data_IF_829731715222
#
_entry.id   IF_829731715222
#
_cell.length_a   1.000
_cell.length_b   1.000
_cell.length_c   1.000
_cell.angle_alpha   90.00
_cell.angle_beta   90.00
_cell.angle_gamma   90.00
#
_symmetry.space_group_name_H-M   'P 1'
#
loop_
_entity.id
_entity.type
_entity.pdbx_description
1 polymer ?
#
# COMPACT_ATOMS: atom_id res chain seq x y z
N UNK A 1 11.49 -14.39 21.66
CA UNK A 1 9.78 -13.55 20.63
C UNK A 1 9.52 -15.02 20.34
N UNK A 2 8.08 -15.43 21.28
CA UNK A 2 7.87 -16.36 20.77
C UNK A 2 6.79 -16.03 19.85
N UNK A 3 6.68 -17.15 18.05
CA UNK A 3 6.12 -17.30 17.34
C UNK A 3 4.61 -18.11 17.78
N UNK A 4 3.25 -17.34 17.71
CA UNK A 4 2.12 -18.20 17.93
C UNK A 4 1.78 -18.93 16.43
N UNK A 5 2.28 -20.69 17.06
CA UNK A 5 1.77 -21.43 15.59
C UNK A 5 0.36 -21.41 15.30
N UNK A 6 -0.29 -20.73 14.47
CA UNK A 6 -1.91 -20.79 13.80
C UNK A 6 -2.53 -22.60 13.83
N UNK A 7 -3.44 -22.36 14.39
CA UNK A 7 -3.80 -24.00 14.32
C UNK A 7 -4.33 -24.67 12.97
N UNK A 8 -3.86 -25.78 12.52
CA UNK A 8 -4.05 -26.35 11.30
C UNK A 8 -5.53 -26.60 11.46
N UNK A 9 -6.51 -26.34 10.39
CA UNK A 9 -7.46 -26.86 9.83
C UNK A 9 -7.80 -27.00 8.66
N UNK A 10 -9.25 -27.93 8.44
CA UNK A 10 -9.40 -28.58 6.92
C UNK A 10 -9.83 -26.69 6.47
N UNK A 11 -10.04 -26.97 4.92
CA UNK A 11 -10.42 -25.85 4.07
C UNK A 11 -12.28 -25.27 4.48
N UNK A 12 -12.84 -26.94 4.44
CA UNK A 12 -14.52 -26.79 4.49
C UNK A 12 -14.35 -26.13 5.74
N UNK A 13 -14.32 -26.49 6.70
CA UNK A 13 -13.78 -26.29 7.91
C UNK A 13 -13.48 -24.37 8.28
N UNK A 14 -13.13 -24.03 8.02
CA UNK A 14 -12.19 -22.89 7.70
C UNK A 14 -13.35 -21.94 7.47
N UNK A 15 -13.99 -22.16 5.93
CA UNK A 15 -15.13 -21.80 5.47
C UNK A 15 -16.66 -21.42 6.24
N UNK A 16 -16.61 -22.59 7.21
CA UNK A 16 -17.55 -22.43 8.23
C UNK A 16 -17.39 -21.40 9.43
N UNK A 17 -16.14 -21.23 9.86
CA UNK A 17 -15.68 -20.71 10.11
C UNK A 17 -15.69 -19.10 10.53
N UNK A 18 -14.97 -18.74 9.20
CA UNK A 18 -15.37 -17.79 8.06
C UNK A 18 -16.57 -17.00 8.68
N UNK A 19 -17.49 -17.62 7.65
CA UNK A 19 -18.63 -17.17 8.05
C UNK A 19 -19.50 -16.92 8.98
N UNK A 20 -18.88 -17.93 10.26
CA UNK A 20 -19.89 -17.42 11.65
C UNK A 20 -18.94 -16.45 12.53
N UNK A 21 -17.72 -15.90 12.23
CA UNK A 21 -16.63 -14.95 12.68
C UNK A 21 -15.74 -15.58 13.60
N UNK A 22 -15.52 -16.88 13.40
CA UNK A 22 -14.85 -17.50 14.86
C UNK A 22 -13.03 -17.60 13.79
N UNK A 23 -12.80 -17.57 13.20
CA UNK A 23 -11.75 -17.48 12.35
C UNK A 23 -10.50 -16.92 12.81
N UNK A 24 -10.53 -16.07 13.76
CA UNK A 24 -9.34 -15.19 14.61
C UNK A 24 -8.36 -16.54 14.92
N UNK A 25 -8.57 -17.61 15.92
CA UNK A 25 -7.58 -18.57 16.12
C UNK A 25 -6.15 -19.07 14.99
N UNK A 26 -7.18 -19.04 14.18
CA UNK A 26 -6.47 -19.58 12.69
C UNK A 26 -5.18 -18.51 11.97
N UNK A 27 -6.17 -17.10 11.93
CA UNK A 27 -5.17 -16.07 11.61
C UNK A 27 -3.82 -16.07 12.18
N UNK A 28 -2.74 -15.88 11.60
CA UNK A 28 -1.49 -15.44 12.20
C UNK A 28 -1.36 -13.86 11.99
N UNK A 29 -2.12 -13.22 12.33
CA UNK A 29 -2.86 -11.62 12.44
C UNK A 29 -1.26 -10.47 13.15
N UNK A 30 -0.50 -11.00 13.33
CA UNK A 30 1.16 -10.92 14.00
C UNK A 30 1.82 -10.57 13.48
N UNK A 31 2.06 -11.80 12.44
CA UNK A 31 2.83 -11.58 11.24
C UNK A 31 2.36 -11.31 10.02
N UNK A 32 1.16 -10.65 10.32
CA UNK A 32 0.35 -9.53 9.34
C UNK A 32 1.37 -8.70 8.79
N UNK A 33 2.42 -8.60 8.33
CA UNK A 33 3.11 -7.35 6.91
C UNK A 33 2.30 -6.29 6.16
N UNK A 34 2.23 -5.39 6.29
CA UNK A 34 1.03 -4.44 4.98
C UNK A 34 2.50 -4.40 3.82
N UNK A 35 1.94 -4.90 2.47
CA UNK A 35 2.42 -5.49 1.08
C UNK A 35 2.95 -4.06 0.66
N UNK A 36 2.51 -3.17 1.05
CA UNK A 36 3.06 -2.05 0.41
C UNK A 36 3.52 -1.28 2.05
N UNK A 37 4.68 -1.03 2.48
CA UNK A 37 5.28 -0.59 3.68
C UNK A 37 5.17 0.91 3.84
N UNK A 38 4.45 2.01 4.21
CA UNK A 38 4.77 3.92 3.45
C UNK A 38 5.10 4.40 4.46
N UNK A 39 6.47 5.12 3.97
CA UNK A 39 7.09 5.85 4.77
C UNK A 39 6.36 7.29 4.56
N UNK A 40 6.28 8.14 5.50
CA UNK A 40 5.51 9.50 5.28
C UNK A 40 6.49 10.00 5.42
N UNK A 41 6.90 11.46 5.07
CA UNK A 41 7.73 12.53 4.82
C UNK A 41 7.61 13.85 4.76
N UNK A 42 8.27 14.79 4.91
CA UNK A 42 7.01 16.31 5.05
C UNK A 42 8.77 16.96 3.77
N UNK A 43 7.49 17.57 3.41
CA UNK A 43 8.76 18.45 2.42
C UNK A 43 8.00 19.92 2.10
N UNK A 44 8.89 20.76 2.04
CA UNK A 44 8.33 22.50 1.34
C UNK A 44 8.61 22.50 0.34
N UNK A 45 7.73 23.32 -0.76
CA UNK A 45 7.44 23.19 -1.84
C UNK A 45 7.53 24.79 -1.77
N UNK A 46 7.80 25.40 -2.99
CA UNK A 46 7.97 26.86 -2.85
C UNK A 46 6.42 27.24 -3.67
N UNK A 47 5.53 28.53 -3.11
CA UNK A 47 4.33 28.57 -3.32
C UNK A 47 3.62 28.87 -4.54
N UNK A 48 4.39 29.35 -5.65
CA UNK A 48 4.01 29.33 -7.02
C UNK A 48 4.09 27.91 -7.81
N UNK A 49 5.01 26.54 -7.38
CA UNK A 49 4.64 25.52 -7.95
C UNK A 49 3.62 25.03 -7.20
N UNK A 50 3.44 25.38 -5.85
CA UNK A 50 2.47 24.22 -5.34
C UNK A 50 1.02 24.87 -6.10
N UNK A 51 1.21 26.10 -6.43
CA UNK A 51 -0.29 26.85 -6.98
C UNK A 51 -0.57 26.26 -8.70
N UNK A 52 0.46 25.73 -9.31
CA UNK A 52 1.04 24.74 -10.56
C UNK A 52 0.40 23.53 -10.33
N UNK A 53 0.52 22.79 -9.20
CA UNK A 53 0.38 21.60 -9.13
C UNK A 53 -1.38 21.50 -8.82
N UNK A 54 -1.49 22.53 -8.01
CA UNK A 54 -3.23 22.53 -7.16
C UNK A 54 -3.90 22.79 -8.77
N UNK A 55 -3.83 24.17 -10.05
CA UNK A 55 -4.29 23.77 -11.14
C UNK A 55 -4.31 22.99 -11.91
N UNK A 56 -2.87 21.84 -12.05
CA UNK A 56 -2.94 21.00 -13.02
C UNK A 56 -3.65 19.63 -12.07
N UNK A 57 -3.90 19.37 -10.72
CA UNK A 57 -4.87 18.72 -9.98
C UNK A 57 -6.61 18.79 -10.15
N UNK A 58 -6.59 19.86 -10.27
CA UNK A 58 -7.96 20.24 -10.69
C UNK A 58 -8.37 19.78 -11.87
N UNK A 59 -7.65 20.01 -12.47
CA UNK A 59 -7.96 19.88 -14.34
C UNK A 59 -7.85 18.35 -14.61
N UNK A 60 -7.54 17.52 -13.64
CA UNK A 60 -7.63 16.42 -13.83
C UNK A 60 -8.54 15.43 -12.64
N UNK A 61 -9.09 16.24 -12.20
CA UNK A 61 -9.82 15.99 -11.11
C UNK A 61 -9.40 14.81 -9.85
N UNK A 62 -8.22 15.39 -9.34
CA UNK A 62 -7.63 14.56 -8.34
C UNK A 62 -7.04 15.21 -7.72
N UNK A 63 -6.58 15.08 -6.40
CA UNK A 63 -5.68 15.43 -4.82
C UNK A 63 -4.60 15.98 -5.42
N UNK A 64 -4.23 17.15 -4.90
CA UNK A 64 -3.00 17.24 -5.24
C UNK A 64 -1.91 16.08 -4.70
N UNK A 65 -2.23 15.65 -3.61
CA UNK A 65 -0.88 14.33 -3.10
C UNK A 65 -1.08 13.35 -4.35
N UNK A 66 -2.12 12.89 -4.53
CA UNK A 66 -2.33 11.93 -5.60
C UNK A 66 -1.72 12.63 -7.50
N UNK A 67 -1.93 13.55 -7.39
CA UNK A 67 -1.40 13.65 -8.55
C UNK A 67 0.27 13.82 -8.63
N UNK A 68 0.85 14.27 -7.36
CA UNK A 68 2.46 14.62 -7.34
C UNK A 68 2.74 12.95 -6.93
N UNK A 69 2.12 12.27 -6.48
CA UNK A 69 2.59 10.61 -5.93
C UNK A 69 2.41 10.33 -8.13
N UNK A 70 1.46 10.22 -8.67
CA UNK A 70 1.58 9.80 -9.99
C UNK A 70 2.96 10.52 -10.66
N UNK A 71 2.76 11.50 -10.47
CA UNK A 71 4.12 12.09 -11.30
C UNK A 71 5.89 11.92 -10.91
N UNK A 72 5.65 11.39 -9.95
CA UNK A 72 7.16 11.44 -8.59
C UNK A 72 7.24 9.47 -9.47
N UNK A 73 6.07 8.61 -9.49
CA UNK A 73 5.90 7.16 -10.13
C UNK A 73 6.05 7.14 -11.58
N UNK A 74 5.84 8.44 -12.39
CA UNK A 74 6.30 8.44 -14.12
C UNK A 74 7.42 8.55 -13.78
N UNK A 75 8.36 9.96 -13.13
CA UNK A 75 9.46 10.01 -13.55
C UNK A 75 10.58 8.71 -12.84
N UNK A 76 9.90 7.86 -12.28
CA UNK A 76 10.77 6.82 -11.50
C UNK A 76 11.04 6.08 -12.62
N UNK A 77 9.92 5.81 -13.55
CA UNK A 77 9.70 4.53 -14.09
C UNK A 77 9.71 5.17 -15.65
N UNK A 78 10.58 6.57 -15.55
CA UNK A 78 11.25 6.80 -17.13
C UNK A 78 12.54 6.52 -17.09
N UNK A 79 13.44 6.71 -16.02
CA UNK A 79 14.84 6.73 -15.28
C UNK A 79 14.99 5.26 -15.55
N UNK A 80 14.13 4.42 -14.35
CA UNK A 80 14.81 3.33 -13.87
C UNK A 80 13.07 2.53 -15.09
N UNK A 81 13.39 1.77 -16.01
CA UNK A 81 12.19 1.21 -16.65
C UNK A 81 12.53 0.04 -15.91
N UNK A 82 11.14 -0.54 -15.11
CA UNK A 82 10.54 -1.24 -14.13
C UNK A 82 11.42 -2.39 -14.33
N UNK A 83 12.83 -2.76 -14.16
CA UNK A 83 13.10 -4.39 -13.69
C UNK A 83 12.42 -5.20 -12.75
N UNK A 84 11.43 -5.51 -13.07
CA UNK A 84 10.14 -6.69 -12.27
C UNK A 84 11.13 -7.86 -11.91
N UNK A 85 12.52 -7.81 -12.13
CA UNK A 85 13.52 -9.03 -11.98
C UNK A 85 14.04 -8.67 -10.36
N UNK A 86 13.93 -7.76 -9.66
CA UNK A 86 14.37 -7.42 -8.34
C UNK A 86 13.05 -7.46 -7.15
N UNK A 87 11.84 -7.96 -7.87
CA UNK A 87 11.18 -8.28 -6.75
C UNK A 87 10.12 -9.59 -6.53
N UNK A 88 11.92 -10.43 -5.86
CA UNK A 88 11.23 -11.27 -5.65
C UNK A 88 11.95 -11.98 -4.39
#
# INVERSE_FOLDING_TARGET
MSTSKAKKVKTSEFDKLFDEGEVNEFLDLKSVKARYPTQRISIDFPKNILEEVDIAAAKVGVTRTSLIKMWVAAQLSHQHPHDMSRSR
#
